data_IF_890343864403
#
_entry.id   IF_890343864403
#
_cell.length_a   1.000
_cell.length_b   1.000
_cell.length_c   1.000
_cell.angle_alpha   90.00
_cell.angle_beta   90.00
_cell.angle_gamma   90.00
#
_symmetry.space_group_name_H-M   'P 1'
#
loop_
_entity.id
_entity.type
_entity.pdbx_description
1 polymer ?
#
# COMPACT_ATOMS: atom_id res chain seq x y z
N UNK A 1 -28.31 -11.31 -2.36
CA UNK A 1 -27.37 -10.81 -2.60
C UNK A 1 -26.29 -10.51 -1.28
N UNK A 2 -24.80 -10.98 -1.36
CA UNK A 2 -24.02 -10.64 -0.76
C UNK A 2 -24.17 -9.21 -0.27
N UNK A 3 -23.80 -8.52 0.86
CA UNK A 3 -23.86 -7.55 1.74
C UNK A 3 -22.85 -6.68 1.17
N UNK A 4 -22.70 -5.44 0.57
CA UNK A 4 -21.72 -4.56 -0.26
C UNK A 4 -21.77 -3.15 0.67
N UNK A 5 -21.33 -3.07 1.74
CA UNK A 5 -20.67 -1.94 2.84
C UNK A 5 -20.08 -0.92 2.12
N UNK A 6 -20.42 0.29 2.64
CA UNK A 6 -19.95 1.63 2.14
C UNK A 6 -18.94 1.95 2.57
N UNK A 7 -18.48 1.82 4.19
CA UNK A 7 -17.39 2.25 4.92
C UNK A 7 -17.34 0.93 6.08
N UNK A 8 -16.41 1.15 6.87
CA UNK A 8 -16.30 0.21 8.13
C UNK A 8 -18.09 0.05 9.17
N UNK A 9 -18.24 1.33 8.99
CA UNK A 9 -19.90 1.13 10.20
C UNK A 9 -20.65 0.51 9.31
N UNK A 10 -20.95 0.61 8.26
CA UNK A 10 -21.87 -0.41 7.37
C UNK A 10 -21.20 -1.80 7.66
N UNK A 11 -20.12 -2.56 7.15
CA UNK A 11 -19.04 -3.27 7.44
C UNK A 11 -19.82 -3.90 8.76
N UNK A 12 -19.42 -3.21 9.88
CA UNK A 12 -19.98 -4.01 11.16
C UNK A 12 -21.15 -4.10 11.48
N UNK A 13 -22.02 -3.42 10.61
CA UNK A 13 -23.55 -3.86 10.97
C UNK A 13 -24.05 -5.34 10.10
N UNK A 14 -23.24 -5.92 8.89
CA UNK A 14 -23.20 -6.88 8.23
C UNK A 14 -23.28 -8.15 8.72
N UNK A 15 -23.74 -9.11 8.48
CA UNK A 15 -23.69 -10.68 9.37
C UNK A 15 -22.72 -11.01 8.33
N UNK A 16 -21.77 -11.46 9.32
CA UNK A 16 -20.51 -12.59 9.28
C UNK A 16 -21.16 -13.75 8.43
N UNK A 17 -20.81 -14.09 7.17
CA UNK A 17 -21.10 -15.50 6.50
C UNK A 17 -21.08 -16.84 8.03
N UNK A 18 -19.28 -16.76 8.48
CA UNK A 18 -19.13 -18.04 8.88
C UNK A 18 -19.79 -18.04 10.87
N UNK A 19 -20.32 -16.85 11.10
CA UNK A 19 -20.87 -17.00 12.22
C UNK A 19 -22.55 -16.69 12.25
N UNK A 20 -22.90 -16.27 11.11
CA UNK A 20 -24.16 -15.94 11.56
C UNK A 20 -24.73 -14.47 12.05
N UNK A 21 -23.43 -13.53 13.13
CA UNK A 21 -23.66 -12.83 13.84
C UNK A 21 -23.19 -11.40 13.13
N UNK A 22 -23.58 -10.04 13.73
CA UNK A 22 -22.90 -8.98 13.46
C UNK A 22 -21.29 -8.69 13.71
N UNK A 23 -20.64 -8.35 12.36
CA UNK A 23 -19.41 -8.36 12.51
C UNK A 23 -18.58 -7.42 13.70
N UNK A 24 -19.48 -6.98 14.53
CA UNK A 24 -19.23 -5.60 15.29
C UNK A 24 -19.52 -7.06 16.53
N UNK A 25 -20.21 -7.84 16.81
CA UNK A 25 -20.41 -8.90 17.59
C UNK A 25 -19.52 -9.72 17.62
N UNK A 26 -19.02 -10.42 16.25
CA UNK A 26 -17.84 -11.49 16.08
C UNK A 26 -16.30 -10.60 16.31
N UNK A 27 -16.14 -9.30 16.96
CA UNK A 27 -15.29 -8.24 17.02
C UNK A 27 -14.97 -8.10 18.64
N UNK A 28 -16.45 -7.83 18.95
CA UNK A 28 -16.21 -8.15 20.54
C UNK A 28 -16.30 -9.90 21.42
N UNK A 29 -16.89 -10.46 20.73
CA UNK A 29 -16.13 -11.92 21.19
C UNK A 29 -14.67 -12.23 21.03
N UNK A 30 -13.85 -11.45 20.15
CA UNK A 30 -12.37 -11.76 19.92
C UNK A 30 -12.23 -11.18 20.90
N UNK A 31 -12.24 -9.92 20.87
CA UNK A 31 -11.57 -9.12 22.10
C UNK A 31 -11.95 -9.94 23.81
N UNK A 32 -12.62 -10.49 23.81
CA UNK A 32 -13.32 -10.92 25.13
C UNK A 32 -12.12 -12.03 25.23
N UNK A 33 -11.73 -12.91 23.92
CA UNK A 33 -10.96 -14.14 24.20
C UNK A 33 -9.56 -13.70 24.28
N UNK A 34 -9.21 -13.24 23.26
CA UNK A 34 -7.57 -12.37 23.08
C UNK A 34 -7.18 -11.67 24.11
N UNK A 35 -8.26 -10.54 25.08
CA UNK A 35 -8.17 -9.05 26.05
C UNK A 35 -7.16 -7.99 25.29
N UNK A 36 -7.28 -7.89 24.17
CA UNK A 36 -6.47 -6.75 23.56
C UNK A 36 -7.92 -6.01 22.69
N UNK A 37 -7.94 -4.92 22.55
CA UNK A 37 -8.56 -3.79 21.50
C UNK A 37 -8.63 -4.23 20.52
N UNK A 38 -9.80 -4.43 19.61
CA UNK A 38 -9.55 -4.59 18.19
C UNK A 38 -10.52 -4.05 17.36
N UNK A 39 -10.14 -2.93 16.17
CA UNK A 39 -10.95 -2.32 15.42
C UNK A 39 -10.54 -2.86 14.28
N UNK A 40 -11.36 -2.98 13.16
CA UNK A 40 -11.32 -2.44 11.81
C UNK A 40 -11.25 -1.08 11.22
N UNK A 41 -9.90 -0.47 10.90
CA UNK A 41 -9.91 0.72 10.35
C UNK A 41 -10.29 0.58 9.12
N UNK A 42 -10.13 0.20 8.57
CA UNK A 42 -9.86 0.11 6.99
C UNK A 42 -10.68 -1.34 6.49
N UNK A 43 -11.10 -1.09 5.05
CA UNK A 43 -11.54 -2.37 4.16
C UNK A 43 -11.22 -2.20 2.78
N UNK A 44 -11.41 -3.58 1.87
CA UNK A 44 -11.37 -3.17 0.34
C UNK A 44 -12.26 -4.46 0.00
N UNK A 45 -13.08 -4.15 -0.94
CA UNK A 45 -13.52 -4.86 -1.83
C UNK A 45 -13.61 -5.04 -3.49
N UNK A 46 -13.23 -6.03 -3.44
CA UNK A 46 -12.70 -6.02 -5.11
C UNK A 46 -13.77 -7.25 -5.73
N UNK A 47 -13.96 -7.43 -6.94
CA UNK A 47 -15.01 -7.89 -7.85
C UNK A 47 -13.82 -8.33 -9.03
N UNK A 48 -14.73 -9.66 -9.84
CA UNK A 48 -14.09 -9.91 -11.06
C UNK A 48 -13.15 -10.34 -11.07
N UNK A 49 -11.51 -10.35 -11.64
CA UNK A 49 -10.25 -11.29 -11.59
C UNK A 49 -9.62 -10.47 -10.51
N UNK A 50 -9.10 -11.49 -9.66
CA UNK A 50 -9.09 -10.62 -8.03
C UNK A 50 -7.49 -12.19 -7.94
N UNK A 51 -6.28 -11.83 -8.28
CA UNK A 51 -5.15 -12.22 -7.52
C UNK A 51 -4.87 -11.63 -6.20
N UNK A 52 -4.39 -12.60 -5.04
CA UNK A 52 -3.66 -12.41 -3.52
C UNK A 52 -2.68 -12.64 -3.48
N UNK A 53 -1.95 -12.16 -2.46
CA UNK A 53 -0.73 -12.58 -1.72
C UNK A 53 -0.37 -12.18 -0.86
N UNK A 54 -0.44 -13.15 0.53
CA UNK A 54 0.44 -13.00 1.68
C UNK A 54 1.59 -13.12 2.15
N UNK A 55 2.40 -11.84 2.60
CA UNK A 55 3.70 -12.11 2.58
C UNK A 55 4.08 -12.44 3.77
N UNK A 56 4.60 -13.52 4.69
CA UNK A 56 5.23 -13.59 5.92
C UNK A 56 4.16 -13.60 7.10
N UNK A 57 2.95 -13.32 6.37
CA UNK A 57 1.68 -12.72 7.36
C UNK A 57 1.58 -11.58 7.80
N UNK A 58 2.59 -10.75 7.06
CA UNK A 58 2.84 -9.63 7.47
C UNK A 58 2.45 -8.40 5.92
N UNK A 59 2.51 -8.72 4.84
CA UNK A 59 2.13 -7.58 4.07
C UNK A 59 1.35 -8.29 3.18
N UNK A 60 -0.10 -7.85 3.28
CA UNK A 60 -0.93 -8.47 1.77
C UNK A 60 -1.07 -7.77 1.03
N UNK A 61 -1.04 -8.05 0.06
CA UNK A 61 -1.68 -7.74 -1.16
C UNK A 61 -2.58 -8.02 -2.24
N UNK A 62 -3.85 -7.27 -2.93
CA UNK A 62 -4.94 -7.22 -3.23
C UNK A 62 -4.81 -6.57 -4.75
N UNK A 63 -4.55 -7.57 -6.02
CA UNK A 63 -4.66 -7.07 -7.66
C UNK A 63 -5.83 -7.41 -8.01
N UNK A 64 -6.70 -6.49 -9.30
CA UNK A 64 -7.76 -6.51 -10.00
C UNK A 64 -7.01 -6.06 -11.24
N UNK A 65 -7.53 -7.57 -12.03
CA UNK A 65 -7.05 -7.23 -13.44
C UNK A 65 -8.09 -7.22 -14.93
N UNK A 66 -8.22 -6.87 -15.84
CA UNK A 66 -9.31 -7.19 -16.85
C UNK A 66 -9.76 -8.14 -17.44
N UNK A 67 -8.62 -9.35 -17.16
CA UNK A 67 -8.46 -10.76 -17.41
C UNK A 67 -7.78 -11.78 -17.04
N UNK A 68 -8.23 -12.93 -16.75
CA UNK A 68 -7.77 -13.90 -16.03
C UNK A 68 -6.25 -14.20 -16.67
N UNK A 69 -5.12 -14.04 -15.73
CA UNK A 69 -3.90 -14.92 -16.10
C UNK A 69 -3.50 -15.00 -14.36
N UNK A 70 -3.77 -16.22 -13.93
CA UNK A 70 -3.43 -16.47 -12.53
C UNK A 70 -1.94 -16.34 -11.67
N UNK A 71 -1.87 -16.74 -12.73
CA UNK A 71 0.11 -17.41 -12.66
C UNK A 71 0.71 -15.86 -12.69
N UNK A 72 0.92 -15.31 -13.59
CA UNK A 72 0.84 -14.06 -13.84
C UNK A 72 0.88 -12.97 -12.56
N UNK A 73 -1.07 -12.64 -12.43
CA UNK A 73 -1.36 -11.86 -11.39
C UNK A 73 -1.01 -11.76 -10.18
N UNK A 74 -0.45 -13.50 -9.96
CA UNK A 74 0.09 -13.91 -8.57
C UNK A 74 1.84 -13.74 -8.04
N UNK A 75 2.43 -13.39 -9.70
CA UNK A 75 3.63 -12.93 -9.66
C UNK A 75 3.96 -11.09 -9.39
N UNK A 76 2.40 -10.63 -10.30
CA UNK A 76 2.58 -9.05 -9.63
C UNK A 76 2.61 -8.94 -8.49
N UNK A 77 1.15 -9.59 -7.43
CA UNK A 77 1.56 -9.23 -6.20
C UNK A 77 2.48 -9.55 -5.58
N UNK A 78 3.30 -10.51 -6.00
CA UNK A 78 4.52 -10.80 -5.44
C UNK A 78 5.72 -9.71 -5.53
N UNK A 79 5.40 -8.79 -6.49
CA UNK A 79 6.11 -7.96 -6.85
C UNK A 79 6.29 -6.63 -6.12
N UNK A 80 4.39 -6.41 -6.23
CA UNK A 80 4.05 -4.84 -5.75
C UNK A 80 4.34 -5.38 -3.53
N UNK A 81 4.46 -6.79 -3.51
CA UNK A 81 4.55 -6.75 -2.13
C UNK A 81 6.32 -6.33 -1.75
N UNK A 82 7.22 -6.49 -2.71
CA UNK A 82 8.46 -6.66 -2.47
C UNK A 82 8.78 -4.84 -2.90
N UNK A 83 7.98 -4.32 -3.80
CA UNK A 83 8.37 -3.33 -4.72
C UNK A 83 7.77 -2.04 -3.82
N UNK A 84 6.69 -2.49 -3.78
CA UNK A 84 5.93 -1.03 -2.49
C UNK A 84 5.36 -0.06 -3.67
N UNK A 85 4.75 0.06 -4.67
CA UNK A 85 4.69 0.92 -5.95
C UNK A 85 2.86 1.51 -4.85
N UNK A 86 3.31 2.99 -5.40
CA UNK A 86 1.64 3.48 -5.24
C UNK A 86 0.95 3.87 -6.19
N UNK A 87 1.13 3.81 -7.03
CA UNK A 87 0.52 3.90 -8.57
C UNK A 87 0.50 2.80 -9.42
N UNK A 88 -0.87 3.02 -10.07
CA UNK A 88 -0.44 1.49 -10.87
C UNK A 88 0.46 2.01 -12.22
N UNK A 89 -0.36 3.63 -12.63
CA UNK A 89 0.27 4.17 -13.89
C UNK A 89 0.79 5.77 -13.52
N UNK A 90 1.01 6.35 -14.30
CA UNK A 90 1.63 7.70 -14.68
C UNK A 90 0.23 8.55 -14.43
N UNK A 91 -1.19 8.07 -15.27
CA UNK A 91 -2.14 8.62 -15.08
C UNK A 91 -3.12 8.57 -13.66
N UNK A 92 -2.66 7.49 -13.25
CA UNK A 92 -3.15 8.00 -11.60
C UNK A 92 -2.23 9.09 -10.48
N UNK A 93 -1.61 8.89 -10.88
CA UNK A 93 -0.59 10.14 -9.84
C UNK A 93 -1.15 11.51 -10.09
N UNK A 94 -1.94 12.08 -8.16
CA UNK A 94 -2.58 13.22 -8.49
C UNK A 94 -1.54 14.52 -8.95
N UNK A 95 -1.93 15.24 -9.36
CA UNK A 95 -1.41 16.25 -9.57
C UNK A 95 -0.58 16.98 -8.93
N UNK A 96 -0.84 17.27 -7.66
CA UNK A 96 -0.30 17.49 -6.20
C UNK A 96 0.76 16.85 -5.79
N UNK A 97 0.89 16.03 -5.98
CA UNK A 97 1.81 14.95 -5.72
C UNK A 97 3.50 14.95 -6.54
N UNK A 98 3.22 15.46 -8.05
CA UNK A 98 4.19 15.98 -8.78
C UNK A 98 4.67 17.75 -8.59
N UNK A 99 3.08 17.60 -8.26
CA UNK A 99 4.13 19.48 -7.79
C UNK A 99 5.02 19.77 -6.66
N UNK A 100 4.48 18.72 -5.79
CA UNK A 100 5.40 18.67 -3.81
C UNK A 100 6.54 18.31 -4.28
N UNK A 101 6.64 17.22 -5.49
CA UNK A 101 8.03 16.63 -5.41
C UNK A 101 9.06 17.61 -6.62
N UNK A 102 8.44 17.82 -7.12
CA UNK A 102 8.96 19.09 -7.88
C UNK A 102 9.49 20.57 -7.04
N UNK A 103 8.75 20.74 -6.37
CA UNK A 103 8.83 22.11 -5.25
C UNK A 103 9.95 21.38 -4.35
N UNK A 104 9.95 19.74 -3.99
CA UNK A 104 11.50 19.83 -2.97
C UNK A 104 12.55 19.49 -3.95
N UNK A 105 12.26 19.03 -4.86
CA UNK A 105 13.80 18.81 -5.73
C UNK A 105 14.19 20.33 -6.35
N UNK A 106 13.35 21.06 -6.58
CA UNK A 106 13.94 22.64 -6.55
C UNK A 106 14.44 22.86 -5.34
N UNK A 107 14.34 22.64 -4.23
CA UNK A 107 15.26 23.60 -2.74
C UNK A 107 16.51 22.63 -2.49
N UNK A 108 16.76 22.02 -3.46
CA UNK A 108 18.12 21.10 -3.33
C UNK A 108 19.71 21.96 -3.34
N UNK A 109 20.08 21.94 -2.23
CA UNK A 109 21.13 22.61 -2.27
C UNK A 109 22.30 22.49 -3.63
N UNK A 110 22.34 21.18 -3.99
CA UNK A 110 22.97 21.25 -5.21
C UNK A 110 22.60 21.98 -6.55
N UNK A 111 21.25 22.18 -6.44
CA UNK A 111 20.96 22.92 -7.67
C UNK A 111 20.87 24.30 -7.71
N UNK A 112 21.36 25.00 -6.51
CA UNK A 112 21.50 26.28 -5.81
C UNK A 112 22.15 27.02 -6.65
N UNK A 113 23.39 26.69 -7.16
CA UNK A 113 24.66 27.06 -7.99
C UNK A 113 24.55 27.17 -9.19
N UNK A 114 23.55 26.04 -10.04
CA UNK A 114 23.18 26.07 -11.52
C UNK A 114 22.23 27.03 -12.03
N UNK A 115 22.38 27.44 -13.35
CA UNK A 115 21.67 28.63 -14.34
C UNK A 115 20.43 27.78 -13.78
N UNK A 116 19.35 28.71 -14.03
CA UNK A 116 17.85 28.39 -13.94
C UNK A 116 17.16 26.95 -15.00
N UNK A 117 17.29 27.41 -16.01
CA UNK A 117 17.37 26.28 -17.36
C UNK A 117 17.91 25.17 -17.07
N UNK A 118 18.94 24.91 -16.51
CA UNK A 118 19.66 23.81 -16.34
C UNK A 118 19.02 23.14 -15.16
N UNK A 119 18.75 23.84 -14.16
CA UNK A 119 17.76 23.31 -12.90
C UNK A 119 16.88 22.47 -13.14
N UNK A 120 16.05 23.83 -14.25
CA UNK A 120 14.67 23.06 -14.42
C UNK A 120 14.78 21.71 -15.48
N UNK A 121 15.47 21.62 -16.04
CA UNK A 121 15.99 20.09 -16.92
C UNK A 121 16.25 18.83 -15.97
N UNK A 122 17.18 19.13 -14.70
CA UNK A 122 17.37 18.15 -14.02
C UNK A 122 16.40 18.31 -12.93
N UNK A 123 15.43 18.98 -12.36
CA UNK A 123 14.59 18.67 -11.71
C UNK A 123 13.20 17.80 -12.36
N UNK A 124 12.60 18.03 -13.83
CA UNK A 124 12.03 17.36 -14.47
C UNK A 124 12.85 16.19 -14.59
N UNK A 125 14.07 15.72 -14.91
CA UNK A 125 14.43 13.87 -15.17
C UNK A 125 14.51 13.26 -13.56
N UNK A 126 14.91 14.35 -12.44
CA UNK A 126 14.74 13.43 -11.64
C UNK A 126 13.27 13.24 -10.87
N UNK A 127 12.12 14.12 -10.55
CA UNK A 127 10.73 14.13 -11.03
C UNK A 127 10.35 12.61 -11.31
N UNK A 128 10.47 13.16 -12.96
CA UNK A 128 10.20 11.85 -13.83
C UNK A 128 11.08 10.35 -13.15
N UNK A 129 11.84 10.41 -12.96
CA UNK A 129 12.86 9.02 -12.59
C UNK A 129 12.16 8.88 -11.24
N UNK A 130 11.45 9.72 -10.19
CA UNK A 130 11.26 9.13 -8.93
C UNK A 130 9.50 8.88 -9.32
N UNK A 131 8.71 9.51 -10.10
CA UNK A 131 7.51 8.69 -10.52
C UNK A 131 7.55 7.74 -11.60
N UNK A 132 8.21 7.33 -12.06
CA UNK A 132 8.72 5.87 -12.67
C UNK A 132 8.99 4.79 -11.22
N UNK A 133 9.51 4.78 -10.74
CA UNK A 133 9.62 4.16 -9.39
C UNK A 133 8.56 3.87 -8.01
N UNK A 134 7.27 4.81 -8.34
CA UNK A 134 6.33 4.83 -7.59
C UNK A 134 5.11 3.88 -8.50
N UNK A 135 5.67 4.20 -10.09
CA UNK A 135 4.59 3.38 -10.65
C UNK A 135 4.70 2.06 -11.12
N UNK A 136 3.50 1.24 -10.57
CA UNK A 136 3.91 -0.14 -10.97
C UNK A 136 4.42 -0.67 -12.04
N UNK A 137 3.58 0.03 -13.38
CA UNK A 137 3.57 -0.80 -14.61
C UNK A 137 5.43 -0.39 -15.04
N UNK A 138 5.48 0.83 -14.53
CA UNK A 138 7.01 1.80 -15.21
C UNK A 138 8.32 0.64 -13.96
N UNK A 139 8.10 -0.17 -13.19
CA UNK A 139 9.02 -0.62 -12.27
C UNK A 139 9.70 -2.33 -13.03
N UNK A 140 11.21 -2.07 -12.62
CA UNK A 140 11.37 -3.41 -13.49
C UNK A 140 10.90 -4.69 -12.56
N UNK A 141 10.50 -5.55 -13.02
CA UNK A 141 9.91 -7.11 -12.82
C UNK A 141 10.87 -7.73 -11.34
N UNK A 142 10.25 -7.52 -10.43
CA UNK A 142 11.63 -8.32 -9.11
C UNK A 142 12.32 -9.46 -10.10
N UNK A 143 11.48 -10.51 -10.39
CA UNK A 143 11.90 -12.12 -10.76
C UNK A 143 13.04 -11.93 -12.33
N UNK A 144 13.03 -10.63 -13.27
CA UNK A 144 13.66 -10.54 -14.05
C UNK A 144 13.62 -9.02 -14.34
N UNK A 145 14.15 -8.36 -13.79
CA UNK A 145 14.71 -6.83 -14.18
C UNK A 145 14.70 -6.02 -15.27
N UNK A 146 15.31 -7.48 -15.89
CA UNK A 146 15.51 -6.46 -17.59
C UNK A 146 14.07 -6.54 -18.22
N UNK A 147 13.31 -6.56 -17.49
CA UNK A 147 11.71 -6.30 -18.42
C UNK A 147 10.62 -5.50 -17.16
N UNK A 148 10.46 -4.64 -17.70
CA UNK A 148 9.29 -3.96 -16.76
C UNK A 148 7.87 -4.89 -16.68
N UNK A 149 6.91 -4.10 -15.69
CA UNK A 149 6.01 -4.76 -15.74
C UNK A 149 5.15 -4.58 -16.34
N UNK A 150 4.39 -3.12 -17.64
CA UNK A 150 4.40 -3.49 -18.48
C UNK A 150 4.80 -4.15 -19.69
N UNK A 151 5.87 -4.03 -19.87
CA UNK A 151 6.23 -5.02 -21.07
C UNK A 151 5.73 -6.50 -20.84
N UNK A 152 6.18 -6.77 -19.46
CA UNK A 152 5.36 -8.26 -18.84
C UNK A 152 3.89 -8.57 -19.05
N UNK A 153 2.87 -7.65 -18.73
CA UNK A 153 1.39 -7.91 -18.77
C UNK A 153 0.62 -7.87 -20.38
N UNK A 154 1.69 -7.02 -21.24
CA UNK A 154 1.28 -6.57 -22.56
C UNK A 154 1.07 -8.04 -23.45
N UNK A 155 -0.61 -7.23 -23.65
CA UNK A 155 -0.98 -8.39 -24.51
C UNK A 155 -1.84 -9.82 -24.03
N UNK A 156 -2.10 -9.63 -22.52
CA UNK A 156 -1.96 -10.81 -21.16
C UNK A 156 -3.10 -9.73 -20.82
N UNK A 157 -3.47 -8.92 -20.10
CA UNK A 157 -4.23 -8.02 -19.29
C UNK A 157 -4.02 -6.99 -18.53
N UNK A 158 -4.66 -6.11 -18.50
CA UNK A 158 -3.75 -4.77 -17.94
C UNK A 158 -4.49 -4.78 -16.10
N UNK A 159 -3.84 -4.19 -15.51
CA UNK A 159 -4.14 -3.91 -13.88
C UNK A 159 -5.30 -2.64 -13.92
N UNK A 160 -6.38 -3.44 -12.92
CA UNK A 160 -7.41 -2.46 -12.79
C UNK A 160 -7.24 -1.75 -11.75
N UNK A 161 -6.61 -2.24 -10.43
CA UNK A 161 -6.30 -1.34 -9.57
C UNK A 161 -5.52 -2.13 -8.48
N UNK A 162 -4.95 -1.95 -7.53
CA UNK A 162 -4.45 -2.89 -6.42
C UNK A 162 -4.52 -2.06 -5.13
N UNK A 163 -4.49 -2.92 -3.67
CA UNK A 163 -4.39 -2.86 -1.84
C UNK A 163 -3.06 -3.65 -1.81
N UNK A 164 -2.44 -2.92 -1.22
CA UNK A 164 -1.24 -3.09 -0.28
C UNK A 164 -1.33 -3.04 1.39
N UNK A 165 -1.09 -4.00 2.25
CA UNK A 165 -1.61 -3.79 3.24
C UNK A 165 -0.11 -3.99 4.06
N UNK A 166 0.14 -3.34 5.10
CA UNK A 166 1.63 -4.14 5.82
C UNK A 166 0.86 -4.11 7.11
N UNK A 167 1.25 -4.94 7.81
CA UNK A 167 1.09 -4.86 9.55
C UNK A 167 1.43 -3.72 10.16
N UNK A 168 1.07 -3.15 11.22
CA UNK A 168 2.02 -2.27 12.05
C UNK A 168 2.03 -0.82 10.97
N UNK A 169 1.16 -0.81 9.85
CA UNK A 169 0.97 0.49 8.96
C UNK A 169 0.53 1.70 9.55
N UNK A 170 0.37 2.66 9.61
CA UNK A 170 -0.21 3.68 10.48
C UNK A 170 -0.65 3.71 11.69
N UNK A 171 0.28 3.01 12.04
CA UNK A 171 0.05 2.71 13.86
C UNK A 171 1.81 3.61 14.43
N UNK A 172 1.31 4.55 15.36
CA UNK A 172 2.44 5.33 16.19
C UNK A 172 3.23 4.24 16.76
N UNK A 173 4.75 4.13 16.68
CA UNK A 173 5.42 3.14 17.10
C UNK A 173 5.44 3.73 18.17
N UNK A 174 4.72 3.35 19.42
CA UNK A 174 5.08 3.24 20.88
C UNK A 174 6.86 3.63 21.20
N UNK A 175 7.23 4.55 21.46
CA UNK A 175 8.44 4.79 21.67
C UNK A 175 8.29 4.66 23.72
N UNK A 176 8.44 3.27 23.69
CA UNK A 176 8.20 2.61 24.79
C UNK A 176 10.23 2.78 25.09
N UNK A 177 9.87 3.75 25.58
CA UNK A 177 11.61 4.27 26.54
C UNK A 177 12.05 3.37 27.30
N UNK A 178 11.97 1.91 26.98
CA UNK A 178 12.39 1.00 28.25
C UNK A 178 13.23 1.43 29.37
N UNK A 179 14.46 2.88 29.22
CA UNK A 179 14.91 3.39 30.19
C UNK A 179 13.94 4.40 30.96
N UNK A 180 13.17 5.08 30.85
CA UNK A 180 12.30 5.32 31.38
C UNK A 180 11.33 5.10 32.36
N UNK A 181 11.08 4.01 31.94
CA UNK A 181 10.42 2.86 32.18
C UNK A 181 10.85 1.79 33.67
N UNK A 182 12.23 2.41 33.53
CA UNK A 182 12.75 1.32 34.54
C UNK A 182 13.34 2.23 35.89
N UNK A 183 13.51 3.65 35.24
CA UNK A 183 13.70 4.58 35.95
C UNK A 183 12.62 4.90 37.19
N UNK A 184 11.19 4.91 36.18
CA UNK A 184 10.19 5.03 37.06
C UNK A 184 9.67 4.56 38.18
N UNK A 185 10.33 2.94 37.71
CA UNK A 185 10.08 1.71 38.89
C UNK A 185 11.35 1.74 39.86
N UNK A 186 12.29 2.58 39.63
CA UNK A 186 13.83 2.41 40.64
C UNK A 186 13.52 3.33 41.74
N UNK A 187 12.66 4.74 41.39
CA UNK A 187 12.18 5.70 41.91
C UNK A 187 11.29 5.43 42.78
N UNK A 188 10.27 4.62 43.15
CA UNK A 188 9.64 4.20 44.02
C UNK A 188 9.68 3.46 45.30
N UNK A 189 11.17 3.17 45.93
CA UNK A 189 11.37 3.02 46.86
C UNK A 189 12.29 4.08 48.16
#
# INVERSE_FOLDING_TARGET
AEPNPVDVDALLATVCPKSGKPVADVIKEKIASIGEKITIRRFVRYEGNVATYIHNGKIGVLLETDAKDEVLAKDICLHIASSAPEFVSRKDIPASVIEEETRIEMGKEDLAKKPEQIRAKIVEGRVNKLMAQRCLVEQPFVKNPEQTIEQLISGKFNIVKFDRYVLGEGLEKRNDNFADEVMSQLGKH
#
